data_IF_224000626271
#
_entry.id   IF_224000626271
#
_cell.length_a   1.000
_cell.length_b   1.000
_cell.length_c   1.000
_cell.angle_alpha   90.00
_cell.angle_beta   90.00
_cell.angle_gamma   90.00
#
_symmetry.space_group_name_H-M   'P 1'
#
loop_
_entity.id
_entity.type
_entity.pdbx_description
1 polymer ?
#
# COMPACT_ATOMS: atom_id res chain seq x y z
N UNK A 1 26.19 50.04 12.65
CA UNK A 1 24.82 49.55 12.68
C UNK A 1 24.58 48.16 12.44
N UNK A 2 24.36 47.86 13.26
CA UNK A 2 24.63 45.27 13.39
C UNK A 2 23.12 45.26 13.33
N UNK A 3 23.06 44.16 12.30
CA UNK A 3 21.78 44.01 12.16
C UNK A 3 21.78 42.65 13.05
N UNK A 4 20.43 42.66 13.45
CA UNK A 4 19.98 41.81 14.06
C UNK A 4 19.97 40.40 13.51
N UNK A 5 20.96 39.38 13.77
CA UNK A 5 20.96 37.93 13.95
C UNK A 5 19.66 37.33 13.91
N UNK A 6 18.43 37.26 13.48
CA UNK A 6 17.09 36.45 13.79
C UNK A 6 17.25 35.31 13.22
N UNK A 7 18.21 34.05 14.40
CA UNK A 7 17.64 32.71 14.02
C UNK A 7 16.64 32.42 14.74
N UNK A 8 15.93 31.79 13.91
CA UNK A 8 14.41 31.32 14.33
C UNK A 8 14.89 30.40 15.86
N UNK A 9 14.15 30.93 16.86
CA UNK A 9 14.48 29.88 17.92
C UNK A 9 14.20 28.87 18.00
N UNK A 10 15.05 27.73 18.94
CA UNK A 10 14.40 25.92 18.68
C UNK A 10 13.40 25.75 18.62
N UNK A 11 12.54 26.39 19.73
CA UNK A 11 11.18 25.92 19.28
C UNK A 11 10.22 26.07 18.34
N UNK A 12 10.55 27.00 17.51
CA UNK A 12 9.97 27.37 15.97
C UNK A 12 10.52 26.33 14.92
N UNK A 13 11.47 26.05 15.30
CA UNK A 13 12.28 24.95 14.45
C UNK A 13 11.45 23.65 14.40
N UNK A 14 11.37 22.98 15.39
CA UNK A 14 10.75 22.37 16.58
C UNK A 14 9.16 22.15 15.99
N UNK A 15 8.98 23.46 16.21
CA UNK A 15 7.40 23.18 15.77
C UNK A 15 7.24 23.23 14.17
N UNK A 16 7.36 23.96 13.58
CA UNK A 16 7.83 23.69 12.17
C UNK A 16 7.90 22.60 11.67
N UNK A 17 9.14 21.15 11.90
CA UNK A 17 9.04 20.09 11.28
C UNK A 17 8.09 19.08 12.19
N UNK A 18 7.40 19.57 13.31
CA UNK A 18 6.20 18.74 13.56
C UNK A 18 5.09 18.81 12.53
N UNK A 19 5.15 20.46 11.97
CA UNK A 19 3.74 20.78 10.95
C UNK A 19 4.13 20.00 9.40
N UNK A 20 5.15 19.87 9.43
CA UNK A 20 5.84 18.97 8.29
C UNK A 20 5.53 17.73 8.62
N UNK A 21 6.23 17.42 9.24
CA UNK A 21 5.32 15.76 9.75
C UNK A 21 4.45 15.26 9.50
N UNK A 22 3.42 16.04 9.90
CA UNK A 22 2.01 15.61 10.03
C UNK A 22 1.02 16.06 8.51
N UNK A 23 1.84 17.14 7.72
CA UNK A 23 1.18 17.36 7.00
C UNK A 23 1.78 16.40 5.85
N UNK A 24 2.76 15.66 5.82
CA UNK A 24 3.32 14.38 4.83
C UNK A 24 2.64 13.45 4.98
N UNK A 25 2.54 13.36 6.80
CA UNK A 25 1.40 11.97 6.97
C UNK A 25 0.15 12.18 6.48
N UNK A 26 -0.29 13.18 6.84
CA UNK A 26 -1.82 13.51 5.79
C UNK A 26 -2.07 13.01 4.70
N UNK A 27 -0.94 13.93 3.67
CA UNK A 27 -0.64 13.77 2.63
C UNK A 27 -0.76 12.72 1.83
N UNK A 28 -0.15 11.50 2.77
CA UNK A 28 0.37 10.00 2.78
C UNK A 28 -1.05 9.52 2.91
N UNK A 29 -1.64 9.60 3.76
CA UNK A 29 -3.41 8.65 4.31
C UNK A 29 -4.13 9.05 3.33
N UNK A 30 -4.15 10.46 3.02
CA UNK A 30 -5.02 10.38 1.55
C UNK A 30 -4.83 10.11 0.27
N UNK A 31 -3.30 9.90 -0.40
CA UNK A 31 -3.03 9.05 -1.32
C UNK A 31 -2.97 7.61 -1.35
N UNK A 32 -2.74 7.18 -0.01
CA UNK A 32 -2.16 5.26 0.30
C UNK A 32 -3.60 4.94 -0.01
N UNK A 33 -3.61 3.42 -0.43
CA UNK A 33 -4.87 2.86 -0.51
C UNK A 33 -3.72 1.38 0.74
N UNK A 34 -4.70 1.26 1.36
CA UNK A 34 -3.98 0.06 2.45
C UNK A 34 -5.00 -1.29 1.75
N UNK A 35 -4.16 -2.06 1.89
CA UNK A 35 -4.07 -3.81 1.23
C UNK A 35 -5.70 -4.02 1.56
N UNK A 36 -5.68 -3.86 2.86
CA UNK A 36 -6.81 -4.21 3.64
C UNK A 36 -8.75 -3.65 3.18
N UNK A 37 -8.15 -3.10 2.59
CA UNK A 37 -9.34 -1.75 1.91
C UNK A 37 -9.65 -2.71 0.24
N UNK A 38 -8.64 -3.10 -0.48
CA UNK A 38 -8.69 -3.59 -1.63
C UNK A 38 -9.02 -5.14 -1.62
N UNK A 39 -8.82 -6.17 -0.64
CA UNK A 39 -8.88 -7.51 -0.45
C UNK A 39 -10.18 -7.92 -0.23
N UNK A 40 -11.06 -8.31 -0.85
CA UNK A 40 -12.38 -9.10 -0.94
C UNK A 40 -13.57 -8.00 -1.54
N UNK A 41 -12.51 -6.70 -1.82
CA UNK A 41 -13.54 -5.68 -3.00
C UNK A 41 -14.08 -6.35 -4.44
N UNK A 42 -15.18 -6.12 -4.79
CA UNK A 42 -15.47 -6.63 -5.90
C UNK A 42 -14.74 -5.78 -6.69
N UNK A 43 -14.11 -6.22 -8.00
CA UNK A 43 -13.77 -6.30 -9.24
C UNK A 43 -15.03 -5.49 -10.36
N UNK A 44 -15.11 -4.27 -10.76
CA UNK A 44 -16.00 -3.43 -11.17
C UNK A 44 -15.43 -3.68 -12.75
N UNK A 45 -16.35 -3.56 -14.03
CA UNK A 45 -15.97 -3.15 -15.64
C UNK A 45 -16.13 -2.30 -15.92
N UNK A 46 -15.73 -1.45 -16.64
CA UNK A 46 -16.26 0.15 -16.73
C UNK A 46 -17.28 0.63 -17.30
N UNK A 47 -18.31 -0.55 -16.85
CA UNK A 47 -20.19 0.07 -16.77
C UNK A 47 -20.17 -0.39 -15.26
N UNK A 48 -19.53 -0.64 -14.23
CA UNK A 48 -19.79 -0.70 -12.97
C UNK A 48 -20.46 -2.24 -13.15
N UNK A 49 -20.15 -3.13 -13.27
CA UNK A 49 -20.84 -4.46 -12.80
C UNK A 49 -19.71 -5.16 -12.88
N UNK A 50 -20.25 -6.15 -11.60
CA UNK A 50 -19.05 -6.77 -10.58
C UNK A 50 -19.23 -8.04 -11.90
N UNK A 51 -17.32 -8.32 -12.04
CA UNK A 51 -16.90 -9.18 -12.88
C UNK A 51 -15.88 -9.95 -12.32
N UNK A 52 -15.40 -9.81 -10.59
CA UNK A 52 -14.67 -11.30 -9.66
C UNK A 52 -14.38 -9.81 -8.62
N UNK A 53 -13.76 -10.37 -7.80
CA UNK A 53 -13.55 -10.05 -6.47
C UNK A 53 -11.73 -9.97 -6.16
N UNK A 54 -11.46 -9.30 -5.65
CA UNK A 54 -9.64 -9.13 -5.49
C UNK A 54 -9.32 -10.20 -4.24
N UNK A 55 -8.53 -10.84 -4.80
CA UNK A 55 -8.14 -11.99 -4.03
C UNK A 55 -7.07 -11.77 -3.28
N UNK A 56 -6.06 -10.63 -3.79
CA UNK A 56 -4.70 -10.69 -3.15
C UNK A 56 -4.48 -9.01 -4.33
N UNK A 57 -3.13 -8.50 -4.30
CA UNK A 57 -2.22 -7.41 -4.94
C UNK A 57 -0.69 -8.75 -4.89
N UNK A 58 -0.05 -8.21 -6.27
CA UNK A 58 0.72 -8.65 -6.75
C UNK A 58 1.70 -7.93 -6.96
N UNK A 59 2.90 -7.52 -6.22
CA UNK A 59 3.64 -6.72 -6.77
C UNK A 59 5.17 -7.67 -7.13
N UNK A 60 6.25 -6.81 -8.02
CA UNK A 60 7.32 -7.73 -8.41
C UNK A 60 8.64 -7.21 -7.30
N UNK A 61 9.05 -8.11 -6.86
CA UNK A 61 10.28 -7.59 -5.78
C UNK A 61 11.78 -8.26 -6.64
N UNK A 62 12.13 -6.91 -6.92
CA UNK A 62 13.53 -7.01 -8.13
C UNK A 62 14.89 -6.23 -6.52
N UNK A 63 15.67 -6.89 -6.57
CA UNK A 63 16.96 -6.71 -5.31
C UNK A 63 17.34 -5.41 -5.88
N UNK A 64 17.42 -4.69 -5.28
CA UNK A 64 18.17 -3.04 -4.87
C UNK A 64 16.82 -2.35 -5.48
N UNK A 65 15.54 -2.48 -5.15
CA UNK A 65 14.55 -1.84 -5.78
C UNK A 65 14.20 -1.10 -4.61
N UNK A 66 13.80 0.16 -4.31
CA UNK A 66 13.22 0.49 -2.75
C UNK A 66 11.95 0.47 -2.28
N UNK A 67 11.06 0.37 -3.47
CA UNK A 67 9.45 0.44 -3.34
C UNK A 67 9.31 -0.62 -4.68
N UNK A 68 9.04 -1.65 -3.89
CA UNK A 68 8.37 -2.84 -5.22
C UNK A 68 7.08 -2.12 -5.87
N UNK A 69 7.19 -2.67 -6.91
CA UNK A 69 6.20 -2.01 -8.14
C UNK A 69 4.68 -3.06 -8.40
N UNK A 70 3.25 -2.27 -8.40
CA UNK A 70 2.36 -3.65 -8.48
C UNK A 70 2.60 -3.88 -9.59
N UNK A 71 2.40 -4.96 -10.02
CA UNK A 71 2.09 -6.13 -11.11
C UNK A 71 0.63 -6.58 -11.85
N UNK A 72 0.15 -6.48 -10.30
CA UNK A 72 -1.34 -6.63 -10.90
C UNK A 72 -2.49 -7.13 -10.00
N UNK A 73 -3.66 -7.05 -10.06
CA UNK A 73 -4.42 -7.82 -8.68
C UNK A 73 -4.99 -9.34 -9.09
N UNK A 74 -4.61 -9.94 -8.16
CA UNK A 74 -5.02 -11.42 -8.21
C UNK A 74 -6.48 -12.17 -7.86
N UNK A 75 -6.89 -12.91 -8.25
CA UNK A 75 -8.32 -12.68 -8.27
C UNK A 75 -8.96 -14.12 -9.35
N UNK A 76 -10.74 -14.35 -8.61
CA UNK A 76 -10.84 -15.95 -9.12
C UNK A 76 -11.57 -15.54 -10.52
N UNK A 77 -10.57 -16.47 -11.26
CA UNK A 77 -10.70 -16.44 -12.96
C UNK A 77 -10.96 -17.84 -12.72
N UNK A 78 -12.75 -17.83 -13.47
CA UNK A 78 -12.84 -19.06 -14.05
C UNK A 78 -12.88 -20.46 -13.23
N UNK A 79 -12.18 -21.48 -13.41
CA UNK A 79 -11.92 -22.46 -12.56
C UNK A 79 -10.74 -21.92 -11.72
N UNK A 80 -9.66 -21.43 -11.82
CA UNK A 80 -8.65 -20.73 -10.86
C UNK A 80 -8.73 -19.48 -10.09
N UNK A 81 -7.18 -18.99 -10.21
CA UNK A 81 -6.74 -17.83 -9.61
C UNK A 81 -5.93 -17.42 -11.25
N UNK A 82 -5.98 -15.90 -11.13
CA UNK A 82 -5.35 -15.45 -12.23
C UNK A 82 -4.17 -13.98 -11.93
N UNK A 83 -3.34 -13.16 -12.64
CA UNK A 83 -3.51 -11.93 -12.26
C UNK A 83 -4.31 -11.18 -13.54
N UNK A 84 -4.40 -10.26 -12.94
CA UNK A 84 -5.08 -9.16 -13.85
C UNK A 84 -3.85 -7.83 -14.08
N UNK A 85 -3.48 -8.18 -14.81
CA UNK A 85 -2.15 -6.56 -15.30
C UNK A 85 -2.71 -5.43 -14.60
N UNK A 86 -1.74 -4.82 -14.25
CA UNK A 86 -1.91 -3.69 -13.51
C UNK A 86 -2.45 -2.40 -14.39
N UNK A 87 -1.51 -2.32 -15.82
CA UNK A 87 -1.92 -1.60 -16.70
C UNK A 87 -3.58 -1.90 -17.52
N UNK A 88 -4.44 -3.08 -17.03
CA UNK A 88 -5.69 -3.27 -17.21
C UNK A 88 -6.69 -2.81 -16.02
N UNK A 89 -6.35 -2.32 -15.01
CA UNK A 89 -6.86 -1.83 -13.97
C UNK A 89 -7.07 -0.46 -12.98
N UNK A 90 -7.41 0.29 -12.55
CA UNK A 90 -7.52 1.20 -12.02
C UNK A 90 -7.95 0.94 -10.91
N UNK A 91 -6.95 1.04 -9.27
CA UNK A 91 -6.98 0.87 -8.36
C UNK A 91 -7.55 2.14 -7.73
N UNK A 92 -8.24 2.41 -6.89
CA UNK A 92 -8.85 3.30 -5.41
C UNK A 92 -9.26 2.97 -4.31
N UNK A 93 -9.11 3.75 -3.35
CA UNK A 93 -9.71 3.32 -2.43
C UNK A 93 -11.15 2.75 -1.67
N UNK A 94 -11.84 3.13 -3.03
CA UNK A 94 -13.41 2.02 -3.47
C UNK A 94 -13.20 0.88 -4.11
N UNK A 95 -12.26 0.62 -4.45
CA UNK A 95 -11.71 -0.57 -4.85
C UNK A 95 -11.15 -0.71 -6.26
N UNK A 96 -11.57 -1.68 -7.29
CA UNK A 96 -11.13 -1.94 -8.40
C UNK A 96 -11.68 -1.63 -9.50
N UNK A 97 -11.35 -1.73 -10.90
CA UNK A 97 -12.05 -1.38 -11.90
C UNK A 97 -11.17 -1.60 -12.75
N UNK A 98 -11.49 -1.95 -14.24
CA UNK A 98 -10.84 -3.20 -15.68
C UNK A 98 -11.63 -1.04 -16.13
N UNK A 99 -10.06 -1.44 -17.06
CA UNK A 99 -10.02 -0.07 -18.10
C UNK A 99 -10.92 -0.48 -19.51
N UNK A 100 -10.56 -2.06 -19.54
CA UNK A 100 -11.60 -2.17 -20.30
C UNK A 100 -12.45 -2.97 -20.49
N UNK A 101 -13.43 -3.42 -21.54
CA UNK A 101 -14.56 -4.83 -21.38
C UNK A 101 -14.25 -5.97 -21.78
N UNK A 102 -13.29 -5.94 -22.94
CA UNK A 102 -12.89 -6.84 -23.32
C UNK A 102 -11.99 -8.06 -22.45
N UNK A 103 -12.25 -9.25 -22.28
CA UNK A 103 -11.75 -10.30 -21.55
C UNK A 103 -10.49 -9.66 -21.16
N UNK A 104 -10.46 -10.24 -19.49
CA UNK A 104 -9.36 -9.50 -18.52
C UNK A 104 -8.53 -10.55 -19.49
N UNK A 105 -6.89 -10.54 -19.64
CA UNK A 105 -6.18 -11.31 -20.11
C UNK A 105 -5.69 -11.39 -18.61
N UNK A 106 -5.43 -12.86 -18.16
CA UNK A 106 -5.02 -12.97 -17.13
C UNK A 106 -3.91 -13.59 -17.15
N UNK A 107 -2.59 -13.31 -16.20
CA UNK A 107 -1.13 -14.77 -16.49
C UNK A 107 -1.35 -15.22 -15.64
N UNK A 108 -0.47 -16.55 -15.72
CA UNK A 108 -0.66 -17.22 -14.68
C UNK A 108 -0.22 -16.93 -13.32
N UNK A 109 -0.85 -17.12 -12.16
CA UNK A 109 -0.78 -16.93 -10.77
C UNK A 109 0.93 -16.18 -10.84
N UNK A 110 2.15 -17.12 -10.51
CA UNK A 110 3.74 -16.58 -10.48
C UNK A 110 3.74 -16.61 -11.70
N UNK A 111 5.16 -15.62 -11.75
CA UNK A 111 6.34 -15.16 -12.32
C UNK A 111 7.28 -15.05 -11.32
N UNK A 112 8.66 -15.61 -11.55
CA UNK A 112 9.91 -15.37 -10.49
C UNK A 112 9.76 -13.52 -9.97
N UNK A 113 9.94 -13.74 -8.83
CA UNK A 113 10.01 -12.07 -8.24
C UNK A 113 8.70 -11.62 -7.81
N UNK A 114 7.58 -12.79 -7.99
CA UNK A 114 6.23 -11.94 -8.20
C UNK A 114 5.65 -12.51 -6.86
N UNK A 115 5.35 -11.41 -5.67
CA UNK A 115 5.00 -11.69 -4.32
C UNK A 115 3.74 -11.00 -4.57
N UNK A 116 2.13 -12.35 -3.52
CA UNK A 116 1.46 -12.15 -3.43
C UNK A 116 1.27 -11.34 -1.48
N UNK A 117 0.51 -10.14 -1.60
CA UNK A 117 1.23 -8.73 -0.23
C UNK A 117 0.02 -9.59 0.64
N UNK A 118 -1.07 -9.65 0.56
CA UNK A 118 -1.85 -10.21 1.43
C UNK A 118 -1.63 -12.18 2.47
N UNK A 119 -0.42 -12.77 1.28
CA UNK A 119 -0.42 -13.87 1.48
C UNK A 119 0.86 -14.25 1.90
N UNK A 120 1.93 -13.04 1.58
CA UNK A 120 3.28 -13.55 1.45
C UNK A 120 3.83 -12.70 2.38
N UNK A 121 3.61 -11.66 2.69
CA UNK A 121 3.47 -10.56 4.19
C UNK A 121 3.28 -10.28 4.68
N UNK A 122 1.65 -10.14 4.61
CA UNK A 122 0.67 -9.93 5.65
C UNK A 122 1.05 -11.07 7.38
N UNK A 123 0.86 -10.73 8.68
CA UNK A 123 1.19 -11.60 9.08
C UNK A 123 2.10 -11.89 9.47
N UNK A 124 3.41 -11.61 8.29
CA UNK A 124 4.68 -12.30 8.67
C UNK A 124 5.69 -11.08 9.23
N UNK A 125 6.86 -11.82 10.12
CA UNK A 125 7.75 -11.04 10.48
C UNK A 125 8.69 -10.48 9.45
N UNK A 126 8.62 -8.95 9.69
CA UNK A 126 9.61 -8.53 8.83
C UNK A 126 10.67 -8.22 9.59
N UNK A 127 12.05 -7.31 9.43
CA UNK A 127 13.72 -7.12 10.34
C UNK A 127 13.42 -5.06 9.52
N UNK A 128 12.84 -4.77 10.37
CA UNK A 128 13.24 -3.47 10.26
C UNK A 128 14.34 -2.84 10.80
N UNK A 129 14.98 -2.75 9.70
CA UNK A 129 16.83 -2.58 9.79
C UNK A 129 17.05 -0.49 10.28
N UNK A 130 16.08 -0.06 10.23
CA UNK A 130 16.62 1.09 11.40
C UNK A 130 16.20 1.33 12.15
N UNK A 131 15.46 0.44 12.83
CA UNK A 131 15.23 0.19 14.38
C UNK A 131 15.99 -0.84 15.19
N UNK A 132 16.57 -1.58 14.49
CA UNK A 132 16.73 -3.18 14.54
C UNK A 132 15.38 -3.95 15.52
N UNK A 133 14.79 -3.99 14.91
CA UNK A 133 13.52 -5.03 15.52
C UNK A 133 13.12 -5.57 14.45
N UNK A 134 12.22 -6.53 14.83
CA UNK A 134 11.70 -7.90 14.04
C UNK A 134 10.18 -7.39 14.95
N UNK A 135 9.61 -6.53 13.48
CA UNK A 135 8.15 -6.02 13.20
C UNK A 135 7.34 -7.09 12.53
N UNK A 136 5.70 -6.75 12.97
CA UNK A 136 4.75 -8.04 11.96
C UNK A 136 3.90 -6.91 10.99
N UNK A 137 3.79 -7.71 9.97
CA UNK A 137 3.13 -6.81 9.19
C UNK A 137 1.59 -6.70 9.22
N UNK A 138 0.93 -6.09 10.01
CA UNK A 138 -0.57 -5.84 10.31
C UNK A 138 -0.85 -5.27 8.67
N UNK A 139 -0.74 -4.54 8.43
CA UNK A 139 -1.38 -3.93 7.15
C UNK A 139 -0.16 -3.33 5.94
N UNK A 140 -0.41 -3.42 4.68
CA UNK A 140 0.71 -2.59 4.13
C UNK A 140 -0.03 -1.56 3.26
N UNK A 141 0.65 -0.52 2.60
CA UNK A 141 0.15 0.77 1.89
C UNK A 141 0.27 1.15 0.72
N UNK A 142 -0.11 0.69 -0.25
CA UNK A 142 0.29 1.08 -1.88
C UNK A 142 0.13 2.44 -2.28
N UNK A 143 1.21 3.30 -3.10
CA UNK A 143 0.74 4.68 -3.55
C UNK A 143 1.03 4.52 -4.81
N UNK A 144 0.20 5.27 -5.55
CA UNK A 144 0.94 5.98 -7.01
C UNK A 144 1.67 6.83 -7.27
N UNK A 145 2.78 6.33 -7.30
CA UNK A 145 4.23 7.05 -7.77
C UNK A 145 4.56 7.01 -9.14
N UNK A 146 5.45 7.52 -9.79
CA UNK A 146 5.88 8.60 -10.91
C UNK A 146 5.19 7.25 -12.20
N UNK A 147 5.80 5.97 -12.17
CA UNK A 147 5.60 4.77 -12.16
C UNK A 147 5.15 3.59 -12.38
N UNK A 148 3.65 4.32 -11.83
CA UNK A 148 2.53 3.29 -11.31
C UNK A 148 2.41 3.17 -9.78
N UNK A 149 1.55 1.95 -9.69
CA UNK A 149 1.51 1.46 -8.06
C UNK A 149 2.84 1.06 -7.64
N UNK A 150 3.19 0.88 -6.37
CA UNK A 150 3.89 0.79 -5.55
C UNK A 150 3.57 0.48 -4.45
N UNK A 151 4.50 -0.37 -3.25
CA UNK A 151 4.44 -0.93 -2.30
C UNK A 151 5.32 0.18 -1.64
N UNK A 152 4.36 0.83 -0.72
CA UNK A 152 5.41 2.02 -0.02
C UNK A 152 5.55 1.89 1.34
N UNK A 153 4.72 1.41 2.42
CA UNK A 153 5.01 1.06 3.63
C UNK A 153 4.33 0.12 4.01
N UNK A 154 4.32 -0.34 5.40
CA UNK A 154 4.04 -1.31 6.21
C UNK A 154 3.56 -0.93 7.88
N UNK A 155 2.39 -1.21 7.58
CA UNK A 155 1.85 -0.66 9.30
C UNK A 155 2.31 -2.15 10.05
N UNK A 156 3.14 -1.73 11.35
CA UNK A 156 3.50 -2.55 12.28
C UNK A 156 2.58 -2.23 13.46
N UNK A 157 1.80 -1.61 13.68
CA UNK A 157 1.14 -1.44 14.76
C UNK A 157 -0.33 -2.67 15.33
N UNK A 158 0.32 -2.68 16.79
CA UNK A 158 -0.82 -3.88 17.25
C UNK A 158 -2.37 -3.81 16.86
N UNK A 159 -2.89 -2.11 16.86
CA UNK A 159 -3.98 -1.89 17.09
C UNK A 159 -5.21 -2.38 15.38
N UNK A 160 -3.87 -2.56 14.05
CA UNK A 160 -4.61 -3.09 12.71
C UNK A 160 -5.42 -4.37 13.18
N UNK A 161 -4.61 -5.28 13.85
CA UNK A 161 -5.53 -6.58 13.74
C UNK A 161 -7.05 -6.27 14.48
N UNK A 162 -7.66 -5.31 15.36
CA UNK A 162 -8.96 -4.88 15.78
C UNK A 162 -9.47 -4.41 14.31
N UNK A 163 -8.71 -3.71 13.39
CA UNK A 163 -8.86 -2.91 12.27
C UNK A 163 -9.82 -3.99 11.53
N UNK A 164 -9.57 -5.04 11.26
CA UNK A 164 -9.78 -5.82 10.22
C UNK A 164 -11.07 -6.70 10.23
N UNK A 165 -11.57 -6.34 11.94
CA UNK A 165 -13.16 -7.40 12.63
C UNK A 165 -13.76 -5.76 12.64
N UNK A 166 -13.32 -4.76 11.72
CA UNK A 166 -14.54 -3.58 12.33
C UNK A 166 -15.47 -3.37 10.96
N UNK A 167 -16.34 -2.68 10.89
CA UNK A 167 -16.76 -2.67 9.55
C UNK A 167 -16.28 -1.75 8.68
N UNK A 168 -16.27 -1.99 7.57
CA UNK A 168 -15.24 -1.18 6.47
C UNK A 168 -15.40 0.09 6.12
N UNK A 169 -16.37 0.96 7.08
CA UNK A 169 -16.32 2.28 6.79
C UNK A 169 -15.47 3.04 7.89
N UNK A 170 -14.90 2.03 8.85
CA UNK A 170 -14.25 2.80 9.87
C UNK A 170 -12.81 3.20 9.91
N UNK A 171 -12.06 2.07 8.74
CA UNK A 171 -10.79 2.63 8.49
C UNK A 171 -9.93 3.34 8.04
N UNK A 172 -9.80 4.29 8.81
CA UNK A 172 -8.70 5.30 8.41
C UNK A 172 -7.79 5.35 9.26
N UNK A 173 -6.65 4.80 8.11
CA UNK A 173 -5.23 4.35 8.73
C UNK A 173 -4.74 5.18 10.18
N UNK A 174 -4.51 4.89 11.09
CA UNK A 174 -3.44 6.02 11.97
C UNK A 174 -2.03 5.89 11.10
N UNK A 175 -1.64 6.55 11.07
CA UNK A 175 0.07 6.82 9.84
C UNK A 175 0.80 6.98 10.93
N UNK A 176 0.47 6.76 12.80
CA UNK A 176 1.49 6.74 13.66
C UNK A 176 2.27 5.88 13.68
N UNK A 177 2.53 4.58 13.06
CA UNK A 177 3.31 3.34 13.00
C UNK A 177 3.55 2.86 11.09
N UNK A 178 3.68 3.39 10.65
CA UNK A 178 3.50 3.44 9.10
C UNK A 178 5.48 3.15 8.97
N UNK A 179 6.14 2.23 8.72
CA UNK A 179 6.79 2.33 8.36
C UNK A 179 7.50 2.16 6.75
N UNK A 180 8.51 2.72 6.47
CA UNK A 180 8.74 3.11 4.84
C UNK A 180 9.20 1.56 4.44
N UNK A 181 8.71 0.96 3.04
CA UNK A 181 9.24 -0.01 2.77
C UNK A 181 10.91 0.00 2.46
N UNK A 182 11.67 0.75 1.86
CA UNK A 182 12.76 0.90 2.03
C UNK A 182 13.48 0.39 3.33
N UNK A 183 12.98 0.37 4.22
CA UNK A 183 13.66 0.46 5.49
C UNK A 183 13.75 -0.68 6.16
N UNK A 184 12.53 -1.69 5.69
CA UNK A 184 12.74 -3.03 5.59
C UNK A 184 13.27 -4.09 5.06
N UNK A 185 13.23 -5.11 5.65
CA UNK A 185 14.26 -6.16 5.09
C UNK A 185 13.16 -7.71 5.33
N UNK A 186 12.79 -8.39 4.33
CA UNK A 186 12.23 -9.34 4.26
C UNK A 186 12.97 -10.54 4.53
#
# INVERSE_FOLDING_TARGET
MTEPDDKPSHRRRLSAALHDRLAARRAFADQAIALAHLVGRPILNSQGTRVGKVADIVVRWDPGVAHPSVTGVLAPLGRGFGVIDQEAVILSQTGVRLRTERNVVSRPVRREGDVALARDVLDHQLVDIAGVEVVRASDVYLLNGPNGWELAGVDVGVRSLGRRLLPRRRRCPPVDRVIDWAELHA
#
